data_IF_292943888049
#
_entry.id   IF_292943888049
#
_cell.length_a   1.000
_cell.length_b   1.000
_cell.length_c   1.000
_cell.angle_alpha   90.00
_cell.angle_beta   90.00
_cell.angle_gamma   90.00
#
_symmetry.space_group_name_H-M   'P 1'
#
loop_
_entity.id
_entity.type
_entity.pdbx_description
1 polymer ?
#
# COMPACT_ATOMS: atom_id res chain seq x y z
N UNK A 1 -25.10 -0.66 -5.86
CA UNK A 1 -24.65 -2.07 -6.10
C UNK A 1 -23.59 -2.19 -5.54
N UNK A 2 -23.18 -3.18 -4.88
CA UNK A 2 -21.62 -3.87 -4.12
C UNK A 2 -21.00 -4.09 -5.36
N UNK A 3 -19.67 -3.75 -4.56
CA UNK A 3 -19.00 -3.61 -6.15
C UNK A 3 -18.16 -4.90 -5.97
N UNK A 4 -18.08 -6.05 -6.77
CA UNK A 4 -17.46 -7.15 -6.49
C UNK A 4 -15.73 -7.22 -6.49
N UNK A 5 -16.04 -7.49 -5.04
CA UNK A 5 -14.35 -7.30 -4.31
C UNK A 5 -13.69 -9.04 -4.72
N UNK A 6 -14.01 -9.54 -5.47
CA UNK A 6 -13.75 -11.29 -5.65
C UNK A 6 -12.26 -11.19 -5.90
N UNK A 7 -11.27 -11.94 -5.54
CA UNK A 7 -9.81 -11.57 -5.55
C UNK A 7 -9.53 -12.20 -7.07
N UNK A 8 -10.13 -13.28 -7.85
CA UNK A 8 -10.54 -13.69 -9.06
C UNK A 8 -10.09 -12.53 -10.12
N UNK A 9 -11.39 -11.86 -9.42
CA UNK A 9 -11.93 -10.29 -10.80
C UNK A 9 -10.46 -8.83 -10.02
N UNK A 10 -10.15 -8.73 -9.40
CA UNK A 10 -9.17 -8.10 -9.15
C UNK A 10 -8.21 -8.27 -9.29
N UNK A 11 -7.33 -9.63 -9.11
CA UNK A 11 -5.59 -10.22 -9.58
C UNK A 11 -6.30 -9.97 -11.32
N UNK A 12 -7.09 -10.64 -12.06
CA UNK A 12 -7.83 -10.21 -13.68
C UNK A 12 -7.31 -8.79 -13.84
N UNK A 13 -7.75 -7.83 -13.10
CA UNK A 13 -7.92 -6.49 -13.39
C UNK A 13 -6.49 -5.59 -13.45
N UNK A 14 -6.03 -6.03 -12.27
CA UNK A 14 -4.81 -5.46 -11.95
C UNK A 14 -3.49 -6.19 -13.07
N UNK A 15 -3.37 -7.25 -13.04
CA UNK A 15 -3.10 -8.29 -13.72
C UNK A 15 -3.14 -7.55 -15.65
N UNK A 16 -4.41 -7.07 -15.80
CA UNK A 16 -4.50 -6.64 -17.49
C UNK A 16 -3.58 -5.22 -17.43
N UNK A 17 -3.99 -4.75 -16.52
CA UNK A 17 -3.77 -3.31 -16.59
C UNK A 17 -2.31 -2.73 -16.05
N UNK A 18 -1.15 -3.64 -15.59
CA UNK A 18 -0.15 -3.72 -14.97
C UNK A 18 1.15 -2.43 -15.96
N UNK A 19 0.96 -3.29 -16.92
CA UNK A 19 2.04 -2.38 -17.76
C UNK A 19 1.73 -1.42 -17.94
N UNK A 20 0.38 -0.17 -17.90
CA UNK A 20 0.46 1.00 -17.68
C UNK A 20 -0.42 1.69 -16.50
N UNK A 21 -0.48 0.42 -15.75
CA UNK A 21 -0.54 1.18 -13.96
C UNK A 21 -0.42 2.52 -13.53
N UNK A 22 1.29 2.34 -13.56
CA UNK A 22 1.52 3.81 -13.07
C UNK A 22 1.40 4.88 -13.62
N UNK A 23 1.45 5.10 -15.53
CA UNK A 23 1.52 6.08 -15.94
C UNK A 23 -0.24 6.47 -16.09
N UNK A 24 -1.21 6.03 -15.71
CA UNK A 24 -2.57 5.89 -15.27
C UNK A 24 -2.99 6.47 -13.89
N UNK A 25 -2.13 5.91 -12.90
CA UNK A 25 -2.61 6.84 -11.80
C UNK A 25 -1.72 7.82 -11.58
N UNK A 26 -0.66 8.23 -12.32
CA UNK A 26 0.21 9.68 -12.33
C UNK A 26 -0.89 10.34 -13.69
N UNK A 27 -1.18 10.33 -13.98
CA UNK A 27 -2.25 11.05 -15.12
C UNK A 27 -3.45 11.26 -14.22
N UNK A 28 -4.17 10.35 -13.87
CA UNK A 28 -5.76 10.26 -12.90
C UNK A 28 -5.25 11.18 -12.28
N UNK A 29 -4.30 10.94 -11.00
CA UNK A 29 -4.12 11.83 -9.88
C UNK A 29 -3.36 13.37 -10.14
N UNK A 30 -2.92 13.57 -11.13
CA UNK A 30 -2.38 15.01 -11.81
C UNK A 30 -0.98 15.24 -10.73
N UNK A 31 -0.41 13.95 -10.71
CA UNK A 31 0.94 13.69 -10.30
C UNK A 31 0.62 13.97 -8.86
N UNK A 32 -0.29 13.72 -8.12
CA UNK A 32 -0.53 14.13 -6.86
C UNK A 32 -0.11 13.25 -6.00
N UNK A 33 0.20 11.73 -7.00
CA UNK A 33 0.16 10.63 -6.06
C UNK A 33 1.81 10.57 -5.28
N UNK A 34 2.41 11.24 -6.39
CA UNK A 34 3.86 11.43 -5.49
C UNK A 34 4.51 11.69 -4.32
N UNK A 35 3.63 13.38 -4.28
CA UNK A 35 3.11 14.41 -3.03
C UNK A 35 2.62 13.30 -2.03
N UNK A 36 1.22 12.27 -1.89
CA UNK A 36 0.97 11.83 -1.21
C UNK A 36 1.66 10.84 -0.74
N UNK A 37 2.86 9.83 -1.70
CA UNK A 37 3.53 8.89 -1.07
C UNK A 37 4.69 9.52 -0.26
N UNK A 38 4.70 10.57 -1.10
CA UNK A 38 6.07 11.64 0.36
C UNK A 38 5.77 11.88 1.43
N UNK A 39 4.31 12.59 1.67
CA UNK A 39 3.50 12.96 2.73
C UNK A 39 3.51 11.38 3.43
N UNK A 40 3.10 10.45 3.31
CA UNK A 40 3.03 9.30 4.28
C UNK A 40 4.71 8.86 4.51
N UNK A 41 5.68 8.62 3.70
CA UNK A 41 7.37 8.66 4.29
C UNK A 41 7.35 9.51 5.02
N UNK A 42 7.41 10.58 4.95
CA UNK A 42 7.39 11.93 5.77
C UNK A 42 7.01 11.89 7.09
N UNK A 43 5.54 11.54 7.33
CA UNK A 43 4.99 11.56 8.50
C UNK A 43 5.19 10.33 9.71
N UNK A 44 5.85 8.68 8.76
CA UNK A 44 6.24 8.11 9.16
C UNK A 44 7.51 7.51 9.21
N UNK A 45 8.57 8.35 9.06
CA UNK A 45 9.34 7.75 8.93
C UNK A 45 10.17 6.28 9.54
N UNK A 46 11.06 5.58 9.09
CA UNK A 46 11.69 4.29 9.22
C UNK A 46 12.79 4.81 10.54
N UNK A 47 12.82 4.27 11.35
CA UNK A 47 13.58 4.65 12.96
C UNK A 47 14.31 2.77 13.51
N UNK A 48 15.46 3.45 13.25
CA UNK A 48 16.02 2.04 13.70
C UNK A 48 16.18 1.03 12.17
N UNK A 49 16.94 -0.22 12.78
CA UNK A 49 16.93 -1.39 11.63
C UNK A 49 15.75 -2.48 11.63
N UNK A 50 14.88 -1.70 12.11
CA UNK A 50 13.43 -3.03 12.52
C UNK A 50 12.87 -3.20 10.61
N UNK A 51 12.47 -3.97 9.97
CA UNK A 51 11.91 -4.39 8.41
C UNK A 51 10.55 -3.32 8.53
N UNK A 52 10.65 -2.91 7.26
CA UNK A 52 9.21 -2.09 6.80
C UNK A 52 8.80 -3.24 5.87
N UNK A 53 7.26 -3.15 5.78
CA UNK A 53 6.27 -3.83 5.23
C UNK A 53 5.33 -3.25 4.48
N UNK A 54 4.88 -3.25 2.94
CA UNK A 54 4.03 -2.58 2.60
C UNK A 54 3.40 -3.62 1.65
N UNK A 55 1.69 -3.25 2.28
CA UNK A 55 0.54 -4.42 1.62
C UNK A 55 0.06 -3.99 0.87
N UNK A 56 -0.28 -4.57 -0.37
CA UNK A 56 -1.03 -4.43 -1.22
C UNK A 56 0.01 -3.30 -2.55
N UNK A 57 1.54 -3.70 -2.36
CA UNK A 57 2.36 -2.65 -2.78
C UNK A 57 2.45 -2.43 -3.91
N UNK A 58 1.79 -3.45 -5.53
CA UNK A 58 1.27 -3.15 -6.58
C UNK A 58 2.92 -3.00 -7.30
N UNK A 59 3.18 -1.74 -8.30
CA UNK A 59 4.33 -2.06 -8.43
C UNK A 59 5.46 -1.19 -7.81
N UNK A 60 5.23 -1.53 -6.15
CA UNK A 60 6.51 -1.24 -5.83
C UNK A 60 7.00 0.64 -5.30
N UNK A 61 6.07 1.72 -5.45
CA UNK A 61 6.67 2.89 -5.47
C UNK A 61 6.66 3.33 -4.48
N UNK A 62 5.74 3.15 -3.22
CA UNK A 62 5.51 3.15 -1.65
C UNK A 62 6.58 2.63 -1.32
N UNK A 63 6.99 1.50 -0.84
CA UNK A 63 8.19 0.35 -0.80
C UNK A 63 9.27 0.74 -1.19
N UNK A 64 10.07 1.22 -2.65
CA UNK A 64 10.84 2.00 -3.06
C UNK A 64 10.98 3.41 -1.99
N UNK A 65 10.07 4.10 -1.98
CA UNK A 65 10.26 5.33 -1.14
C UNK A 65 10.37 5.14 0.35
N UNK A 66 10.03 4.28 0.82
CA UNK A 66 10.48 3.77 1.98
C UNK A 66 11.93 3.36 1.91
N UNK A 67 12.33 2.44 1.29
CA UNK A 67 14.03 2.09 1.23
C UNK A 67 14.84 2.85 0.68
N UNK A 68 14.65 4.02 -0.25
CA UNK A 68 15.39 5.16 -0.31
C UNK A 68 15.51 6.26 0.75
N UNK A 69 14.34 6.07 1.38
CA UNK A 69 14.10 6.92 2.64
C UNK A 69 15.15 6.89 3.29
N UNK A 70 15.08 5.78 4.19
CA UNK A 70 16.08 4.87 4.56
C UNK A 70 17.42 4.46 4.28
N UNK A 71 17.70 5.21 3.03
CA UNK A 71 19.51 5.01 2.30
C UNK A 71 19.64 3.58 2.07
N UNK A 72 18.91 2.62 2.20
CA UNK A 72 18.98 1.71 1.94
C UNK A 72 19.55 0.55 3.17
N UNK A 73 19.44 0.88 4.42
CA UNK A 73 19.98 0.98 5.97
C UNK A 73 18.55 -0.08 6.15
N UNK A 74 17.75 -0.14 5.98
CA UNK A 74 16.47 -0.98 6.55
C UNK A 74 16.27 -1.64 5.67
N UNK A 75 15.84 -2.85 5.86
CA UNK A 75 15.01 -3.47 5.10
C UNK A 75 13.87 -3.75 4.75
N UNK A 76 12.94 -3.69 3.52
CA UNK A 76 12.10 -3.39 3.18
C UNK A 76 11.12 -4.61 2.15
N UNK A 77 10.43 -4.80 2.28
CA UNK A 77 9.31 -5.88 2.08
C UNK A 77 8.03 -5.41 1.22
N UNK A 78 7.80 -5.59 -0.03
CA UNK A 78 6.29 -5.33 -0.91
C UNK A 78 5.84 -6.77 -0.81
N UNK A 79 4.48 -6.62 -0.16
CA UNK A 79 3.55 -8.00 -0.78
C UNK A 79 2.36 -7.36 -1.32
N UNK A 80 1.75 -8.46 -2.65
CA UNK A 80 1.00 -8.18 -3.43
C UNK A 80 0.55 -9.65 -3.71
N UNK A 81 -1.05 -9.51 -3.99
CA UNK A 81 -1.13 -10.83 -4.61
C UNK A 81 -1.47 -11.02 -6.33
N UNK A 82 -0.89 -9.86 -6.82
CA UNK A 82 -0.64 -10.01 -8.16
C UNK A 82 0.73 -9.93 -8.67
N UNK A 83 1.15 -11.37 -9.48
CA UNK A 83 2.61 -11.57 -9.89
C UNK A 83 2.51 -10.46 -10.56
N UNK A 84 1.78 -10.30 -11.78
CA UNK A 84 2.28 -9.15 -12.75
C UNK A 84 2.73 -7.85 -12.27
N UNK A 85 2.41 -7.01 -11.19
CA UNK A 85 2.66 -6.23 -10.61
C UNK A 85 4.17 -6.09 -9.94
N UNK A 86 4.40 -7.56 -9.14
CA UNK A 86 5.47 -7.72 -8.37
C UNK A 86 6.80 -7.89 -9.35
N UNK A 87 6.26 -8.63 -10.45
CA UNK A 87 7.39 -8.51 -11.70
C UNK A 87 7.70 -6.65 -11.72
N UNK A 88 7.08 -6.09 -12.40
CA UNK A 88 7.53 -4.58 -12.06
C UNK A 88 7.62 -3.71 -10.86
N UNK A 89 7.63 -4.54 -10.40
CA UNK A 89 8.17 -4.06 -8.71
C UNK A 89 9.53 -4.01 -8.69
N UNK A 90 9.75 -5.71 -9.54
CA UNK A 90 10.97 -5.86 -9.01
C UNK A 90 12.15 -5.09 -10.01
N UNK A 91 11.55 -5.01 -11.61
CA UNK A 91 12.01 -4.08 -12.24
C UNK A 91 12.39 -2.59 -12.14
N UNK A 92 11.72 -1.84 -11.23
CA UNK A 92 12.13 -0.76 -10.73
C UNK A 92 12.53 -0.49 -10.02
N UNK A 93 13.17 -1.44 -9.11
CA UNK A 93 14.02 -1.59 -7.98
C UNK A 93 15.10 -1.31 -7.57
N UNK A 94 15.50 -0.29 -7.27
CA UNK A 94 17.15 -0.01 -7.18
C UNK A 94 17.77 -1.02 -7.94
N UNK A 95 19.28 -0.71 -8.28
CA UNK A 95 20.27 -1.89 -8.51
C UNK A 95 21.19 -2.31 -7.30
N UNK A 96 21.53 -1.52 -6.40
CA UNK A 96 21.68 -1.14 -5.32
C UNK A 96 21.10 -2.33 -4.11
N UNK A 97 19.74 -2.62 -4.29
CA UNK A 97 19.09 -3.52 -3.23
C UNK A 97 19.06 -4.54 -3.70
N UNK A 98 20.14 -5.02 -5.10
CA UNK A 98 19.57 -6.62 -5.16
C UNK A 98 21.16 -6.90 -5.38
N UNK A 99 21.84 -6.33 -5.05
CA UNK A 99 23.46 -6.53 -4.81
C UNK A 99 24.16 -5.43 -4.25
N UNK A 100 24.85 -5.76 -3.23
CA UNK A 100 25.35 -4.92 -2.50
C UNK A 100 25.80 -5.33 -1.24
N UNK A 101 26.98 -5.71 -0.56
CA UNK A 101 27.16 -6.11 0.43
C UNK A 101 26.99 -5.29 1.63
N UNK A 102 26.89 -4.10 1.87
CA UNK A 102 26.13 -3.29 2.08
C UNK A 102 24.83 -2.49 2.78
N UNK A 103 23.79 -3.00 1.43
CA UNK A 103 22.77 -2.41 1.73
C UNK A 103 21.50 -3.23 1.82
N UNK A 104 20.24 -2.86 2.89
CA UNK A 104 19.41 -3.51 3.09
C UNK A 104 18.71 -4.45 2.70
N UNK A 105 18.03 -5.66 1.42
CA UNK A 105 16.95 -5.84 0.95
C UNK A 105 16.11 -5.19 0.83
N UNK A 106 15.52 -4.85 -0.50
CA UNK A 106 14.37 -4.33 -0.79
C UNK A 106 13.70 -6.00 -1.70
N UNK A 107 12.54 -6.26 -1.11
CA UNK A 107 12.23 -7.90 -1.74
C UNK A 107 10.67 -7.82 -2.03
N UNK A 108 9.94 -8.38 -2.68
CA UNK A 108 8.74 -8.66 -2.98
C UNK A 108 8.06 -10.16 -2.75
N UNK A 109 6.63 -10.12 -2.50
CA UNK A 109 6.43 -11.31 -2.33
C UNK A 109 5.41 -11.25 -2.38
N UNK A 110 4.62 -12.77 -2.84
CA UNK A 110 3.13 -13.14 -3.53
C UNK A 110 2.37 -13.19 -1.87
N UNK A 111 1.21 -12.65 -1.36
CA UNK A 111 0.86 -12.86 -0.66
C UNK A 111 -0.37 -12.02 -0.31
N UNK A 112 -1.65 -12.59 0.11
CA UNK A 112 -2.85 -12.16 0.13
C UNK A 112 -2.71 -11.33 1.72
N UNK A 113 -3.11 -10.03 1.55
CA UNK A 113 -3.05 -8.94 2.74
C UNK A 113 -3.98 -8.91 4.02
N UNK A 114 -5.36 -10.66 3.65
CA UNK A 114 -5.90 -10.94 4.87
C UNK A 114 -5.22 -12.20 5.59
N UNK A 115 -3.87 -12.66 5.05
CA UNK A 115 -3.20 -13.57 5.54
C UNK A 115 -2.29 -13.41 5.10
N UNK A 116 -1.21 -12.63 5.93
CA UNK A 116 0.27 -12.06 5.74
C UNK A 116 0.82 -13.16 6.09
N UNK A 117 2.36 -14.15 5.64
CA UNK A 117 3.04 -14.92 5.82
C UNK A 117 4.31 -14.80 6.59
N UNK A 118 3.79 -13.61 7.97
CA UNK A 118 4.48 -13.13 8.42
C UNK A 118 4.36 -12.89 10.23
N UNK A 119 5.44 -13.42 10.81
CA UNK A 119 5.45 -13.40 12.21
C UNK A 119 4.85 -12.28 12.65
N UNK A 120 3.94 -12.31 14.07
CA UNK A 120 3.96 -11.36 14.66
C UNK A 120 5.23 -10.18 15.50
N UNK A 121 4.64 -8.95 15.22
CA UNK A 121 5.37 -7.82 15.99
C UNK A 121 6.71 -7.51 14.95
N UNK A 122 6.80 -7.95 13.77
CA UNK A 122 8.10 -8.53 13.01
C UNK A 122 8.54 -6.60 12.28
N UNK A 123 7.45 -5.71 12.01
CA UNK A 123 7.96 -4.66 10.94
C UNK A 123 7.63 -3.55 12.00
N UNK A 124 8.44 -2.47 11.85
CA UNK A 124 8.23 -1.08 12.58
C UNK A 124 7.18 -0.40 11.65
N UNK A 125 6.77 -0.79 10.50
CA UNK A 125 5.80 0.05 9.95
C UNK A 125 5.32 -0.91 9.10
N UNK A 126 4.43 -0.79 8.83
CA UNK A 126 3.58 -1.70 7.72
C UNK A 126 2.24 -0.65 7.46
N UNK A 127 2.69 -0.62 5.69
CA UNK A 127 2.23 0.74 5.11
C UNK A 127 1.14 -0.04 3.80
N UNK A 128 0.13 0.70 3.75
CA UNK A 128 -0.95 0.48 2.35
C UNK A 128 -0.62 1.58 1.63
N UNK A 129 -0.84 1.81 0.40
CA UNK A 129 -1.47 2.93 -0.17
C UNK A 129 -2.10 2.81 -1.45
N UNK A 130 -3.43 2.82 -1.52
CA UNK A 130 -4.48 2.97 -2.70
C UNK A 130 -4.91 1.29 -3.11
N UNK A 131 -4.52 0.22 -2.22
CA UNK A 131 -4.72 -1.14 -2.00
C UNK A 131 -6.08 -1.59 -1.00
N UNK A 132 -6.04 -0.71 -0.28
CA UNK A 132 -6.70 -1.54 1.15
C UNK A 132 -8.41 -1.63 0.73
N UNK A 133 -8.63 -0.56 -0.24
CA UNK A 133 -10.17 -0.37 -0.45
C UNK A 133 -10.61 -1.77 -1.61
N UNK A 134 -9.23 -2.33 -2.03
CA UNK A 134 -9.65 -3.75 -2.83
C UNK A 134 -9.35 -5.22 -2.65
N UNK A 135 -9.23 -5.21 -0.73
CA UNK A 135 -9.63 -6.21 -0.05
C UNK A 135 -10.69 -6.34 0.33
N UNK A 136 -10.99 -7.75 0.33
CA UNK A 136 -12.07 -8.13 0.47
C UNK A 136 -13.17 -7.97 2.09
N UNK A 137 -12.01 -8.50 2.44
CA UNK A 137 -12.66 -8.65 4.17
C UNK A 137 -11.31 -7.41 5.06
N UNK A 138 -11.67 -5.92 4.50
CA UNK A 138 -10.89 -4.55 5.13
C UNK A 138 -10.47 -4.62 6.34
N UNK A 139 -11.89 -5.49 7.41
CA UNK A 139 -11.28 -5.67 9.16
C UNK A 139 -10.15 -6.80 9.41
N UNK A 140 -10.57 -7.83 8.15
CA UNK A 140 -9.74 -9.09 8.03
C UNK A 140 -7.86 -8.29 7.90
N UNK A 141 -8.17 -7.85 6.55
CA UNK A 141 -6.38 -7.08 6.68
C UNK A 141 -6.47 -6.18 7.01
N UNK A 142 -6.66 -5.40 8.04
CA UNK A 142 -5.75 -4.53 9.21
C UNK A 142 -5.67 -4.95 10.10
N UNK A 143 -6.64 -6.11 11.02
CA UNK A 143 -6.23 -7.50 12.29
C UNK A 143 -4.66 -7.63 11.50
N UNK A 144 -4.82 -8.56 10.28
CA UNK A 144 -3.00 -8.65 9.88
C UNK A 144 -2.66 -7.82 9.95
N UNK A 145 -2.24 -6.56 9.33
CA UNK A 145 -1.04 -5.32 9.40
C UNK A 145 -0.94 -5.15 10.83
N UNK A 146 -2.11 -5.04 11.76
CA UNK A 146 -1.54 -5.08 13.05
C UNK A 146 -0.96 -6.13 13.78
N UNK A 147 -1.30 -7.27 13.28
CA UNK A 147 -0.90 -8.06 13.92
C UNK A 147 1.01 -8.37 13.64
N UNK A 148 1.00 -8.39 12.22
CA UNK A 148 2.52 -8.50 12.22
C UNK A 148 3.31 -6.79 12.03
N UNK A 149 2.50 -5.75 12.61
CA UNK A 149 3.13 -4.50 12.88
C UNK A 149 3.77 -4.75 14.25
N UNK A 150 5.36 -4.24 14.62
CA UNK A 150 5.48 -4.64 16.31
C UNK A 150 5.05 -3.43 16.93
N UNK A 151 4.83 -4.22 18.41
CA UNK A 151 4.62 -2.88 19.83
C UNK A 151 5.57 -1.87 19.58
N UNK A 152 4.87 -0.50 19.47
CA UNK A 152 5.14 0.65 19.16
C UNK A 152 4.96 1.04 17.86
N UNK A 153 5.43 0.08 17.07
CA UNK A 153 5.19 0.30 15.53
C UNK A 153 4.49 1.07 15.13
N UNK A 154 3.90 1.19 13.73
CA UNK A 154 2.84 2.36 13.31
C UNK A 154 2.54 1.40 11.99
N UNK A 155 1.20 1.34 11.82
CA UNK A 155 0.38 1.37 10.39
C UNK A 155 0.28 2.41 9.74
N UNK A 156 -0.01 2.69 8.65
CA UNK A 156 0.30 3.71 7.18
C UNK A 156 -1.12 3.71 6.73
N UNK A 157 -2.02 3.70 6.19
CA UNK A 157 -3.01 4.20 5.38
C UNK A 157 -2.94 5.36 4.48
N UNK A 158 -2.56 5.03 3.45
CA UNK A 158 -2.62 5.97 2.26
C UNK A 158 -3.91 5.77 1.26
N UNK A 159 -5.02 6.43 1.65
CA UNK A 159 -6.24 6.02 0.70
C UNK A 159 -7.02 6.83 -0.45
N UNK A 160 -8.06 6.81 -1.09
CA UNK A 160 -8.56 7.92 -1.88
C UNK A 160 -9.71 8.36 -0.90
N UNK A 161 -10.45 9.54 -0.78
CA UNK A 161 -11.11 10.22 0.11
C UNK A 161 -12.27 10.92 -0.44
N UNK A 162 -13.39 11.60 0.21
CA UNK A 162 -13.91 12.48 -0.59
C UNK A 162 -13.75 14.02 0.22
N UNK A 163 -13.70 14.61 -1.03
CA UNK A 163 -13.51 16.48 -0.40
C UNK A 163 -14.65 16.56 0.60
N UNK A 164 -14.50 17.37 1.97
CA UNK A 164 -15.43 17.63 3.06
C UNK A 164 -16.68 18.58 2.73
N UNK A 165 -15.51 19.71 1.66
CA UNK A 165 -16.41 20.66 0.65
C UNK A 165 -17.16 20.13 -0.60
N UNK A 166 -18.68 20.78 -0.28
CA UNK A 166 -19.59 20.15 -1.28
C UNK A 166 -19.24 20.79 -2.55
N UNK A 167 -18.92 21.64 -2.56
CA UNK A 167 -18.48 22.43 -3.94
C UNK A 167 -17.34 21.38 -4.60
N UNK A 168 -16.25 21.35 -4.11
CA UNK A 168 -15.11 20.13 -4.62
C UNK A 168 -15.59 18.48 -4.62
N UNK A 169 -16.38 18.28 -3.92
CA UNK A 169 -16.60 17.29 -3.94
C UNK A 169 -17.80 16.77 -5.46
N UNK A 170 -18.90 18.13 -5.43
CA UNK A 170 -19.77 17.77 -6.82
C UNK A 170 -18.55 17.99 -8.19
N UNK A 171 -17.57 18.53 -8.48
CA UNK A 171 -16.44 18.63 -9.28
C UNK A 171 -15.57 17.45 -9.26
N UNK A 172 -15.59 17.04 -8.22
CA UNK A 172 -14.35 15.76 -8.25
C UNK A 172 -15.58 14.74 -9.08
N UNK A 173 -16.78 14.90 -8.24
CA UNK A 173 -17.67 13.67 -8.85
C UNK A 173 -17.98 13.54 -10.70
N UNK A 174 -17.91 14.93 -10.73
CA UNK A 174 -18.43 15.21 -11.75
C UNK A 174 -17.17 14.87 -13.04
N UNK A 175 -15.85 14.86 -12.36
CA UNK A 175 -14.84 14.73 -13.12
C UNK A 175 -14.88 12.91 -13.02
N UNK A 176 -15.05 12.21 -12.11
CA UNK A 176 -15.02 10.99 -12.01
C UNK A 176 -16.09 10.36 -13.11
N UNK A 177 -17.38 11.07 -13.07
CA UNK A 177 -18.34 10.52 -14.09
C UNK A 177 -18.20 10.80 -15.15
N UNK A 178 -17.48 11.79 -16.02
CA UNK A 178 -17.76 12.20 -16.87
C UNK A 178 -16.68 12.18 -17.90
N UNK A 179 -15.01 12.67 -17.35
CA UNK A 179 -13.75 12.85 -17.49
C UNK A 179 -12.89 11.40 -17.73
N UNK A 180 -12.93 11.18 -16.20
CA UNK A 180 -11.89 9.63 -16.40
C UNK A 180 -12.54 8.65 -17.07
N UNK A 181 -13.59 8.50 -17.37
CA UNK A 181 -13.88 7.35 -18.46
C UNK A 181 -13.42 7.64 -19.70
N UNK A 182 -13.91 8.79 -20.38
CA UNK A 182 -13.20 9.11 -21.52
C UNK A 182 -11.82 8.97 -21.88
N UNK A 183 -10.96 9.79 -20.91
CA UNK A 183 -9.53 9.26 -20.56
C UNK A 183 -9.34 7.63 -20.55
N UNK A 184 -9.94 6.92 -20.26
CA UNK A 184 -9.77 5.63 -19.92
C UNK A 184 -9.83 4.87 -21.20
N UNK A 185 -11.46 5.50 -22.07
CA UNK A 185 -11.32 4.70 -23.50
C UNK A 185 -10.56 4.86 -24.09
N UNK A 186 -9.92 6.47 -24.63
CA UNK A 186 -8.93 6.82 -24.89
C UNK A 186 -7.38 5.84 -25.15
N UNK A 187 -7.22 5.65 -23.84
CA UNK A 187 -5.95 4.82 -23.13
C UNK A 187 -6.02 3.35 -23.30
N UNK A 188 -7.15 2.83 -23.65
CA UNK A 188 -7.39 1.55 -23.43
C UNK A 188 -8.43 1.14 -24.02
N UNK A 189 -8.33 0.53 -25.16
CA UNK A 189 -9.52 0.38 -26.25
C UNK A 189 -10.26 -0.96 -25.61
N UNK A 190 -9.80 -1.65 -24.80
CA UNK A 190 -10.77 -2.60 -24.71
C UNK A 190 -10.78 -3.00 -23.04
N UNK A 191 -10.70 -2.25 -22.18
CA UNK A 191 -11.00 -2.63 -20.89
C UNK A 191 -11.94 -1.31 -19.94
N UNK A 192 -13.26 -1.35 -20.05
CA UNK A 192 -14.63 -0.52 -19.69
C UNK A 192 -14.29 -0.90 -18.22
N UNK A 193 -13.66 -1.97 -17.33
CA UNK A 193 -14.19 -2.35 -16.12
C UNK A 193 -12.97 -1.92 -14.95
N UNK A 194 -12.15 -1.63 -15.15
CA UNK A 194 -11.07 -0.63 -14.39
C UNK A 194 -11.63 0.59 -13.75
N UNK A 195 -11.76 1.22 -14.83
CA UNK A 195 -11.97 2.68 -14.59
C UNK A 195 -13.69 3.43 -13.96
N UNK A 196 -14.55 2.22 -14.35
CA UNK A 196 -15.68 2.60 -13.38
C UNK A 196 -15.89 1.80 -12.26
N UNK A 197 -14.43 0.72 -11.99
CA UNK A 197 -14.58 -0.28 -10.86
C UNK A 197 -14.03 0.94 -9.53
N UNK A 198 -12.47 1.96 -10.19
CA UNK A 198 -12.66 3.18 -9.08
C UNK A 198 -13.24 4.10 -8.50
N UNK A 199 -14.35 5.14 -8.92
CA UNK A 199 -15.21 5.67 -8.77
C UNK A 199 -15.88 5.06 -8.03
N UNK A 200 -16.57 3.52 -8.14
CA UNK A 200 -17.53 2.86 -7.27
C UNK A 200 -16.79 2.54 -5.86
N UNK A 201 -14.99 2.06 -5.69
CA UNK A 201 -14.65 1.65 -4.79
C UNK A 201 -14.49 2.50 -3.70
N UNK A 202 -14.09 3.61 -4.41
CA UNK A 202 -13.55 4.98 -3.58
C UNK A 202 -15.06 5.67 -3.08
N UNK A 203 -16.31 5.38 -3.48
CA UNK A 203 -17.64 6.05 -2.79
C UNK A 203 -18.26 4.73 -2.02
N UNK A 204 -17.74 3.58 -1.89
CA UNK A 204 -18.35 2.74 -1.04
C UNK A 204 -17.07 2.64 0.16
N UNK A 205 -15.72 3.06 -0.33
CA UNK A 205 -14.82 2.83 0.92
C UNK A 205 -15.03 3.38 2.11
N UNK A 206 -14.85 3.04 3.49
CA UNK A 206 -14.86 4.04 4.39
C UNK A 206 -14.17 5.00 4.47
N UNK A 207 -14.11 6.53 4.94
CA UNK A 207 -13.04 7.18 4.79
C UNK A 207 -13.07 8.33 5.80
N UNK A 208 -11.97 9.16 6.63
CA UNK A 208 -12.18 10.00 7.51
C UNK A 208 -11.98 8.97 8.74
N UNK A 209 -13.20 9.35 10.14
CA UNK A 209 -13.36 9.11 11.01
C UNK A 209 -13.72 7.34 11.12
N UNK A 210 -14.40 7.00 9.93
CA UNK A 210 -15.39 5.86 9.65
C UNK A 210 -13.55 4.46 9.62
N UNK A 211 -12.82 5.34 8.71
CA UNK A 211 -11.76 4.33 8.35
C UNK A 211 -10.58 4.07 10.07
N UNK A 212 -10.67 5.69 10.44
CA UNK A 212 -9.73 5.84 11.41
C UNK A 212 -10.83 4.84 13.16
N UNK A 213 -11.89 4.98 12.99
CA UNK A 213 -12.61 3.73 13.85
C UNK A 213 -11.94 2.69 13.21
N UNK A 214 -12.24 2.19 12.32
CA UNK A 214 -11.99 0.57 11.80
C UNK A 214 -10.57 0.07 12.07
N UNK A 215 -9.68 1.37 12.16
CA UNK A 215 -8.53 0.98 12.89
C UNK A 215 -7.79 0.92 14.13
N UNK A 216 -8.44 1.39 15.34
CA UNK A 216 -9.17 0.75 16.54
C UNK A 216 -9.65 0.33 16.82
N UNK A 217 -10.58 -0.52 16.19
CA UNK A 217 -11.12 -1.94 16.33
C UNK A 217 -10.27 -2.83 15.84
N UNK A 218 -9.14 -2.71 15.49
CA UNK A 218 -8.12 -3.65 14.78
C UNK A 218 -6.74 -3.40 15.80
N UNK A 219 -7.24 -2.63 17.03
CA UNK A 219 -6.23 -2.96 17.95
C UNK A 219 -5.29 -1.53 17.71
N UNK A 220 -4.98 -0.79 17.07
CA UNK A 220 -4.42 0.37 16.76
C UNK A 220 -4.87 1.80 17.04
N UNK A 221 -3.81 2.38 18.55
CA UNK A 221 -4.24 3.27 19.43
C UNK A 221 -2.79 4.13 19.66
N UNK A 222 -2.89 5.24 19.60
CA UNK A 222 -3.78 6.54 18.34
C UNK A 222 -3.76 6.40 17.24
N UNK A 223 -4.65 6.77 16.39
CA UNK A 223 -5.32 6.81 15.11
C UNK A 223 -5.08 8.01 14.77
N UNK A 224 -4.13 8.82 14.27
CA UNK A 224 -4.44 10.13 13.85
C UNK A 224 -4.65 9.97 12.04
N UNK A 225 -5.83 10.71 11.67
CA UNK A 225 -5.32 10.69 10.56
C UNK A 225 -5.79 12.34 9.50
N UNK A 226 -4.96 12.74 7.98
CA UNK A 226 -4.90 14.79 7.98
C UNK A 226 -5.42 14.01 6.50
N UNK A 227 -6.57 14.68 5.56
CA UNK A 227 -7.13 15.01 4.37
C UNK A 227 -5.98 15.64 4.14
N UNK A 228 -5.61 15.17 2.45
CA UNK A 228 -4.62 15.64 1.28
C UNK A 228 -5.22 16.15 0.33
N UNK A 229 -4.83 17.39 -0.65
CA UNK A 229 -5.18 17.83 -1.92
C UNK A 229 -6.33 17.67 -1.45
N UNK A 230 -6.94 18.90 -0.49
CA UNK A 230 -8.20 19.19 -0.34
C UNK A 230 -9.41 17.49 -0.29
N UNK A 231 -8.93 16.64 0.16
CA UNK A 231 -9.84 15.59 0.70
C UNK A 231 -9.54 14.24 -0.09
N UNK A 232 -8.68 14.49 -1.75
CA UNK A 232 -8.90 13.49 -2.57
C UNK A 232 -8.40 12.85 -2.21
N UNK A 233 -7.45 12.68 -1.18
CA UNK A 233 -7.06 11.27 -0.54
C UNK A 233 -6.91 11.68 1.01
N UNK A 234 -6.78 11.08 1.96
CA UNK A 234 -6.45 11.03 3.23
C UNK A 234 -5.52 10.15 3.77
N UNK A 235 -4.39 10.15 4.53
CA UNK A 235 -3.56 9.61 5.45
C UNK A 235 -3.67 9.06 6.49
N UNK A 236 -3.63 8.21 7.31
CA UNK A 236 -3.65 7.58 8.37
C UNK A 236 -2.68 7.05 8.78
N UNK A 237 -2.50 7.44 10.14
CA UNK A 237 -1.28 6.62 10.96
C UNK A 237 -1.89 5.93 12.52
N UNK A 238 -1.99 4.38 12.36
CA UNK A 238 -2.41 4.05 13.87
C UNK A 238 -1.16 3.47 14.49
N UNK A 239 -1.07 3.36 15.60
CA UNK A 239 0.29 3.35 16.62
C UNK A 239 -0.28 1.74 17.04
N UNK A 240 0.38 0.81 17.00
CA UNK A 240 0.73 -0.49 18.11
C UNK A 240 0.88 -0.47 19.24
N UNK A 241 -0.38 -0.71 20.18
CA UNK A 241 0.18 -0.29 21.63
C UNK A 241 1.38 -1.32 21.94
N UNK A 242 2.31 -0.62 22.77
CA UNK A 242 3.35 -1.17 23.80
C UNK A 242 4.82 -0.66 23.28
N UNK A 243 5.61 -0.66 24.18
CA UNK A 243 7.14 -0.08 23.68
C UNK A 243 7.94 -0.92 22.51
N UNK A 244 8.82 -0.15 21.84
CA UNK A 244 9.67 -0.47 20.91
C UNK A 244 10.63 -1.05 21.57
N UNK A 245 10.62 -2.96 20.74
CA UNK A 245 11.45 -3.73 21.27
C UNK A 245 13.02 -3.12 20.50
N UNK A 246 13.83 -2.78 20.91
CA UNK A 246 15.21 -2.82 20.78
C UNK A 246 15.67 -4.45 19.88
N UNK A 247 15.51 -4.27 18.53
CA UNK A 247 15.90 -5.64 17.78
C UNK A 247 17.11 -5.55 17.87
N UNK A 248 17.61 -6.23 18.88
CA UNK A 248 19.32 -6.55 18.83
C UNK A 248 19.75 -7.66 17.24
N UNK A 249 19.54 -6.98 16.05
CA UNK A 249 20.63 -8.23 15.30
C UNK A 249 19.62 -9.65 14.65
N UNK A 250 18.32 -9.31 15.17
CA UNK A 250 17.65 -10.54 15.28
C UNK A 250 16.32 -10.18 13.87
N UNK A 251 15.65 -9.83 13.78
CA UNK A 251 15.46 -9.33 12.75
C UNK A 251 15.22 -9.41 11.25
N UNK A 252 16.90 -9.22 10.69
CA UNK A 252 17.13 -9.25 9.35
C UNK A 252 17.02 -10.70 9.63
N UNK A 253 17.59 -12.10 10.56
CA UNK A 253 17.55 -13.67 10.34
C UNK A 253 16.17 -13.77 10.01
N UNK A 254 15.21 -13.47 11.06
CA UNK A 254 13.37 -13.58 10.89
C UNK A 254 12.79 -13.12 9.92
N UNK A 255 13.73 -12.20 9.12
CA UNK A 255 13.01 -12.15 8.10
C UNK A 255 13.35 -13.16 7.06
N UNK A 256 14.72 -13.07 6.93
CA UNK A 256 15.30 -14.06 6.07
C UNK A 256 14.14 -15.72 6.37
N UNK A 257 14.19 -15.95 7.34
CA UNK A 257 13.08 -17.35 7.90
C UNK A 257 11.90 -17.50 7.26
N UNK A 258 11.05 -16.27 7.33
CA UNK A 258 9.75 -15.96 6.93
C UNK A 258 9.47 -16.03 5.31
N UNK A 259 10.65 -15.02 4.49
CA UNK A 259 10.94 -15.01 3.26
C UNK A 259 11.28 -16.19 2.56
N UNK A 260 11.73 -17.31 2.95
CA UNK A 260 12.86 -18.38 2.58
C UNK A 260 11.10 -19.26 2.54
N UNK A 261 10.48 -19.23 3.92
CA UNK A 261 9.04 -20.19 3.80
C UNK A 261 8.54 -19.92 3.22
N UNK A 262 8.31 -18.78 2.20
CA UNK A 262 7.53 -18.27 1.08
C UNK A 262 8.09 -18.29 -0.83
N UNK A 263 8.11 -19.58 -1.17
CA UNK A 263 8.52 -20.15 -1.69
C UNK A 263 8.28 -18.98 -3.87
N UNK A 264 8.92 -18.01 -3.15
CA UNK A 264 8.77 -17.01 -4.44
C UNK A 264 9.61 -16.17 -4.02
N UNK A 265 10.46 -15.89 -3.31
CA UNK A 265 11.64 -14.59 -3.56
C UNK A 265 12.49 -15.16 -4.95
N UNK A 266 12.16 -15.04 -6.14
CA UNK A 266 13.40 -14.71 -6.73
C UNK A 266 14.36 -14.06 -6.68
N UNK A 267 14.99 -14.00 -6.18
CA UNK A 267 16.90 -14.13 -5.92
C UNK A 267 16.84 -14.69 -7.01
N UNK A 268 17.48 -14.03 -8.18
CA UNK A 268 18.16 -14.63 -9.13
C UNK A 268 19.62 -14.59 -8.77
N UNK A 269 20.36 -15.37 -8.38
CA UNK A 269 21.93 -15.58 -8.95
C UNK A 269 22.33 -15.62 -9.60
#
# INVERSE_FOLDING_TARGET
MNVDKSEVRIRQMFGEISGRYDFLNHLLSGGSDYYWRWRAVRTAPPVGDAPLLDVCTGTGDLAIAYWKKARGQVPVVGADFTHEMLQLATSKSPADSRAGDDAAPLCFVEADAQRLPFADGLFQIVSVAFGLRNVTETRQGLREMARVCAPGGRVVVLEFSMPANRLLRAGYGWYFRHVLPRIGQLLARNRQSAYNYLPASVAEFPHGEALAGMMRECGLEPVEWKPLTFGVAALYVGRKPGEVREHGGTAAAALSASVKSTSTCAISS
#
